data_IF_469984028596
#
_entry.id   IF_469984028596
#
_cell.length_a   1.000
_cell.length_b   1.000
_cell.length_c   1.000
_cell.angle_alpha   90.00
_cell.angle_beta   90.00
_cell.angle_gamma   90.00
#
_symmetry.space_group_name_H-M   'P 1'
#
loop_
_entity.id
_entity.type
_entity.pdbx_description
1 polymer ?
#
# COMPACT_ATOMS: atom_id res chain seq x y z
N UNK A 1 -13.88 1.39 -3.34
CA UNK A 1 -13.17 0.69 -4.62
C UNK A 1 -13.92 -0.72 -5.32
N UNK A 2 -15.04 -0.61 -6.05
CA UNK A 2 -15.69 -1.59 -6.91
C UNK A 2 -14.80 -2.96 -6.52
N UNK A 3 -15.22 -3.65 -6.09
CA UNK A 3 -14.95 -5.51 -6.36
C UNK A 3 -15.21 -5.93 -7.85
N UNK A 4 -13.66 -6.21 -8.40
CA UNK A 4 -13.45 -6.42 -10.27
C UNK A 4 -14.46 -8.00 -10.18
N UNK A 5 -15.44 -8.04 -11.52
CA UNK A 5 -15.79 -8.83 -11.70
C UNK A 5 -15.08 -10.26 -11.76
N UNK A 6 -15.24 -11.50 -11.53
CA UNK A 6 -14.54 -12.92 -11.45
C UNK A 6 -13.31 -12.40 -11.48
N UNK A 7 -13.27 -11.97 -9.65
CA UNK A 7 -11.51 -12.38 -9.05
C UNK A 7 -10.76 -12.07 -9.73
N UNK A 8 -10.48 -11.20 -10.57
CA UNK A 8 -9.22 -10.70 -11.14
C UNK A 8 -8.12 -10.21 -10.26
N UNK A 9 -7.19 -10.81 -10.96
CA UNK A 9 -5.91 -10.59 -9.47
C UNK A 9 -5.39 -8.85 -10.22
N UNK A 10 -5.13 -7.95 -9.26
CA UNK A 10 -4.78 -6.39 -9.82
C UNK A 10 -3.40 -6.63 -10.32
N UNK A 11 -2.46 -7.50 -9.96
CA UNK A 11 -0.89 -7.81 -10.64
C UNK A 11 -0.76 -8.10 -11.92
N UNK A 12 -2.32 -8.74 -12.59
CA UNK A 12 -2.36 -9.55 -13.65
C UNK A 12 -2.02 -8.95 -14.84
N UNK A 13 -1.09 -8.68 -15.65
CA UNK A 13 -0.75 -7.53 -16.81
C UNK A 13 -1.95 -7.64 -17.72
N UNK A 14 -2.60 -7.10 -18.30
CA UNK A 14 -3.64 -7.76 -18.64
C UNK A 14 -3.84 -6.69 -20.32
N UNK A 15 -3.60 -5.69 -20.24
CA UNK A 15 -3.39 -4.07 -20.79
C UNK A 15 -2.28 -4.11 -21.45
N UNK A 16 -2.52 -3.64 -23.12
CA UNK A 16 -1.70 -3.37 -24.18
C UNK A 16 -1.21 -1.49 -23.77
N UNK A 17 -0.70 -0.97 -24.35
CA UNK A 17 -0.33 0.34 -23.57
C UNK A 17 -1.53 1.30 -24.21
N UNK A 18 -1.84 1.12 -25.46
CA UNK A 18 -3.16 2.27 -26.13
C UNK A 18 -4.65 2.00 -24.97
N UNK A 19 -4.62 0.57 -24.73
CA UNK A 19 -5.99 0.57 -23.72
C UNK A 19 -5.24 1.36 -22.37
N UNK A 20 -4.42 1.14 -22.02
CA UNK A 20 -3.57 1.64 -20.80
C UNK A 20 -4.21 3.35 -21.15
N UNK A 21 -3.49 3.80 -21.59
CA UNK A 21 -3.28 4.94 -21.82
C UNK A 21 -4.46 5.59 -21.51
N UNK A 22 -5.91 4.99 -22.18
CA UNK A 22 -7.04 5.45 -22.11
C UNK A 22 -7.88 5.28 -21.05
N UNK A 23 -7.94 3.94 -20.71
CA UNK A 23 -7.97 3.82 -18.61
C UNK A 23 -7.33 4.56 -17.97
N UNK A 24 -6.30 5.34 -17.90
CA UNK A 24 -5.31 6.01 -16.98
C UNK A 24 -6.03 7.94 -17.69
N UNK A 25 -6.90 7.87 -18.51
CA UNK A 25 -6.76 9.04 -19.45
C UNK A 25 -5.46 10.38 -19.53
N UNK A 26 -4.52 9.01 -20.19
CA UNK A 26 -3.27 9.88 -20.68
C UNK A 26 -2.87 9.01 -22.24
N UNK A 27 -1.95 10.70 -22.84
CA UNK A 27 -1.79 9.41 -24.51
C UNK A 27 -0.47 8.60 -23.91
N UNK A 28 -0.44 7.66 -25.11
CA UNK A 28 0.61 6.27 -24.47
C UNK A 28 1.86 7.14 -24.30
N UNK A 29 2.22 8.42 -25.21
CA UNK A 29 3.31 8.41 -25.20
C UNK A 29 3.75 9.16 -23.74
N UNK A 30 2.56 9.44 -22.90
CA UNK A 30 3.29 10.06 -21.45
C UNK A 30 3.45 8.71 -20.70
N UNK A 31 2.35 7.63 -20.99
CA UNK A 31 3.14 6.63 -20.36
C UNK A 31 4.57 5.97 -20.54
N UNK A 32 4.94 5.99 -22.06
CA UNK A 32 6.48 5.57 -22.16
C UNK A 32 7.71 6.51 -21.06
N UNK A 33 7.07 7.56 -21.09
CA UNK A 33 8.02 8.84 -20.55
C UNK A 33 7.95 8.41 -18.83
N UNK A 34 6.63 7.92 -18.10
CA UNK A 34 6.51 7.97 -16.89
C UNK A 34 7.44 6.26 -16.60
N UNK A 35 7.56 4.89 -17.08
CA UNK A 35 8.31 4.09 -17.34
C UNK A 35 9.66 4.49 -17.43
N UNK A 36 10.18 5.05 -18.23
CA UNK A 36 11.58 6.21 -18.13
C UNK A 36 12.34 6.29 -17.12
N UNK A 37 11.09 6.90 -16.71
CA UNK A 37 11.46 7.91 -15.42
C UNK A 37 11.08 6.84 -13.64
N UNK A 38 10.69 5.60 -14.53
CA UNK A 38 10.83 4.87 -12.61
C UNK A 38 9.22 5.04 -12.06
N UNK A 39 8.23 5.93 -13.19
CA UNK A 39 7.02 6.04 -11.90
C UNK A 39 6.17 4.53 -11.92
N UNK A 40 6.30 3.77 -13.31
CA UNK A 40 5.57 2.88 -13.83
C UNK A 40 6.60 1.60 -14.01
N UNK A 41 6.35 0.45 -13.99
CA UNK A 41 7.14 -0.45 -14.64
C UNK A 41 5.65 -2.11 -15.44
N UNK A 42 5.97 -1.98 -16.57
CA UNK A 42 4.52 -2.54 -16.85
C UNK A 42 5.41 -4.28 -17.67
N UNK A 43 4.51 -5.05 -17.18
CA UNK A 43 5.51 -6.24 -17.94
C UNK A 43 5.53 -6.27 -19.40
N UNK A 44 6.28 -7.47 -19.86
CA UNK A 44 6.54 -7.32 -20.93
C UNK A 44 6.67 -8.17 -21.64
N UNK A 45 5.35 -8.57 -23.08
CA UNK A 45 5.16 -10.03 -23.39
C UNK A 45 6.75 -10.74 -23.70
N UNK A 46 6.62 -11.73 -24.21
CA UNK A 46 8.39 -12.91 -24.97
C UNK A 46 8.52 -11.56 -26.65
N UNK A 47 7.35 -10.55 -27.36
CA UNK A 47 7.98 -10.13 -27.76
C UNK A 47 8.01 -8.45 -27.72
N UNK A 48 8.49 -8.61 -26.32
CA UNK A 48 8.80 -7.28 -26.02
C UNK A 48 7.70 -6.03 -25.64
N UNK A 49 6.21 -6.15 -26.14
CA UNK A 49 5.39 -5.26 -25.95
C UNK A 49 4.97 -5.11 -24.53
N UNK A 50 4.58 -4.04 -24.35
CA UNK A 50 4.58 -3.71 -22.95
C UNK A 50 2.90 -4.24 -22.42
N UNK A 51 2.62 -4.69 -21.30
CA UNK A 51 1.54 -4.97 -20.85
C UNK A 51 1.17 -4.21 -19.45
N UNK A 52 -0.11 -3.60 -19.12
CA UNK A 52 0.07 -3.14 -17.80
C UNK A 52 -1.37 -4.02 -17.16
N UNK A 53 -1.27 -3.90 -15.83
CA UNK A 53 -1.94 -4.97 -14.78
C UNK A 53 -2.73 -3.49 -14.05
N UNK A 54 -4.64 -3.70 -13.71
CA UNK A 54 -4.88 -3.41 -13.04
C UNK A 54 -4.25 -2.30 -11.85
N UNK A 55 -3.47 -2.97 -10.86
CA UNK A 55 -2.65 -2.05 -10.42
C UNK A 55 -1.61 -1.07 -10.96
N UNK A 56 -1.36 -1.31 -12.02
CA UNK A 56 -0.26 -0.59 -12.88
C UNK A 56 -1.40 1.00 -13.38
N UNK A 57 -2.57 0.63 -13.76
CA UNK A 57 -3.57 1.43 -13.73
C UNK A 57 -3.54 2.63 -12.50
N UNK A 58 -3.91 1.71 -11.61
CA UNK A 58 -4.63 2.89 -10.51
C UNK A 58 -3.04 3.71 -10.15
N UNK A 59 -2.05 3.24 -10.33
CA UNK A 59 -0.60 3.89 -10.40
C UNK A 59 -0.68 5.09 -11.29
N UNK A 60 -1.20 5.09 -12.32
CA UNK A 60 -1.09 6.30 -12.93
C UNK A 60 -1.91 7.02 -13.29
N UNK A 61 -3.04 6.52 -12.69
CA UNK A 61 -4.38 7.33 -11.59
C UNK A 61 -4.09 8.35 -10.64
N UNK A 62 -3.28 7.58 -9.61
CA UNK A 62 -2.58 8.27 -9.25
C UNK A 62 -1.65 9.85 -9.06
N UNK A 63 -0.79 9.15 -9.91
CA UNK A 63 -0.16 9.78 -10.95
C UNK A 63 -0.41 11.07 -11.37
N UNK A 64 -1.63 10.65 -12.29
CA UNK A 64 -2.40 11.83 -13.15
C UNK A 64 -3.04 12.58 -11.29
N UNK A 65 -4.13 12.38 -10.77
CA UNK A 65 -4.11 13.57 -9.61
C UNK A 65 -2.89 14.06 -8.82
N UNK A 66 -1.49 13.50 -8.74
CA UNK A 66 -0.81 14.40 -8.43
C UNK A 66 -0.43 15.74 -9.59
N UNK A 67 -0.26 15.06 -10.57
CA UNK A 67 -0.12 15.98 -11.70
C UNK A 67 -0.94 17.48 -11.59
N UNK A 68 -2.40 17.16 -11.70
CA UNK A 68 -3.27 18.08 -11.55
C UNK A 68 -2.94 18.63 -10.48
N UNK A 69 -2.54 18.47 -9.30
CA UNK A 69 -2.67 19.13 -7.92
C UNK A 69 -1.12 20.24 -8.24
N UNK A 70 -0.67 20.17 -9.24
CA UNK A 70 0.73 21.09 -9.47
C UNK A 70 2.04 20.35 -9.21
N UNK A 71 2.46 19.16 -8.65
CA UNK A 71 3.39 18.57 -8.57
C UNK A 71 4.04 18.63 -10.33
N UNK A 72 5.31 18.90 -10.18
CA UNK A 72 6.08 17.71 -11.40
C UNK A 72 6.23 16.88 -11.05
N UNK A 73 7.29 16.03 -12.19
CA UNK A 73 7.37 14.83 -12.03
C UNK A 73 8.32 13.91 -10.72
N UNK A 74 9.57 14.93 -10.13
CA UNK A 74 10.07 14.65 -9.47
C UNK A 74 9.66 14.70 -7.80
N UNK A 75 8.34 15.56 -7.72
CA UNK A 75 7.57 15.37 -6.90
C UNK A 75 6.43 14.79 -6.88
N UNK A 76 6.11 14.59 -7.57
CA UNK A 76 4.84 13.07 -7.95
C UNK A 76 6.30 11.73 -7.62
N UNK A 77 6.85 11.47 -7.53
CA UNK A 77 8.11 10.33 -7.75
C UNK A 77 8.24 10.48 -6.15
N UNK A 78 8.60 11.67 -5.32
CA UNK A 78 8.59 12.12 -3.73
C UNK A 78 6.97 11.46 -2.87
N UNK A 79 6.68 12.05 -3.56
CA UNK A 79 5.04 11.49 -3.13
C UNK A 79 4.75 10.11 -2.92
N UNK A 80 4.69 9.66 -4.44
CA UNK A 80 4.70 8.15 -4.31
C UNK A 80 5.29 7.25 -3.22
N UNK A 81 6.88 7.55 -3.38
CA UNK A 81 7.83 7.37 -2.58
C UNK A 81 7.25 6.86 -0.94
N UNK A 82 6.96 8.64 -0.72
CA UNK A 82 6.69 8.40 0.58
C UNK A 82 5.17 7.66 1.08
N UNK A 83 4.37 7.67 -0.09
CA UNK A 83 3.01 7.08 0.26
C UNK A 83 3.29 5.67 0.50
N UNK A 84 3.95 5.18 -0.51
CA UNK A 84 4.77 3.75 -0.22
C UNK A 84 5.27 3.36 1.01
N UNK A 85 6.56 4.04 1.94
CA UNK A 85 6.70 4.13 3.28
C UNK A 85 5.57 4.04 4.12
N UNK A 86 4.84 5.22 3.99
CA UNK A 86 3.82 5.32 5.05
C UNK A 86 2.98 3.42 4.97
N UNK A 87 2.65 2.94 3.66
CA UNK A 87 1.72 2.25 3.91
C UNK A 87 2.61 0.72 4.44
N UNK A 88 4.04 0.75 4.00
CA UNK A 88 4.94 -0.46 5.38
C UNK A 88 5.13 -0.12 6.50
N UNK A 89 4.96 1.08 6.56
CA UNK A 89 5.37 1.90 8.29
C UNK A 89 3.34 1.39 8.92
N UNK A 90 3.17 1.28 8.46
CA UNK A 90 1.53 1.13 8.91
C UNK A 90 1.46 -0.58 9.07
N UNK A 91 1.48 -1.66 8.19
CA UNK A 91 1.70 -2.40 8.21
C UNK A 91 2.59 -3.32 8.79
N UNK A 92 3.78 -2.81 9.34
CA UNK A 92 4.18 -2.58 10.58
C UNK A 92 4.29 -2.15 11.60
N UNK A 93 3.29 -1.37 11.87
CA UNK A 93 2.77 -1.17 13.06
C UNK A 93 1.49 -1.48 13.33
N UNK A 94 0.64 -2.51 12.69
CA UNK A 94 -0.03 -3.06 12.71
C UNK A 94 0.06 -4.63 13.20
N UNK A 95 0.99 -5.03 12.71
CA UNK A 95 2.29 -6.58 13.14
C UNK A 95 2.41 -6.70 14.38
N UNK A 96 3.14 -5.40 14.99
CA UNK A 96 3.67 -4.99 16.42
C UNK A 96 2.69 -4.85 17.24
N UNK A 97 1.39 -4.10 16.97
CA UNK A 97 0.08 -4.25 17.57
C UNK A 97 -0.36 -5.07 17.71
N UNK A 98 -0.52 -6.47 17.10
CA UNK A 98 -0.99 -7.66 16.96
C UNK A 98 0.12 -8.90 17.91
N UNK A 99 1.26 -8.37 17.66
CA UNK A 99 2.35 -9.43 18.42
C UNK A 99 2.06 -8.53 19.88
N UNK A 100 1.84 -7.52 20.28
CA UNK A 100 1.67 -6.93 21.78
C UNK A 100 0.55 -7.49 22.19
N UNK A 101 -0.58 -7.15 21.38
CA UNK A 101 -1.69 -7.84 22.24
C UNK A 101 -1.69 -9.54 22.59
N UNK A 102 -1.33 -10.40 21.70
CA UNK A 102 -1.20 -11.61 22.07
C UNK A 102 -0.20 -11.65 23.01
N UNK A 103 1.13 -10.93 23.46
CA UNK A 103 2.17 -10.66 23.67
C UNK A 103 1.22 -11.17 25.72
N UNK A 104 0.81 -9.89 25.53
CA UNK A 104 -0.59 -9.33 26.69
C UNK A 104 -1.26 -10.28 27.00
N UNK A 105 -2.26 -10.77 26.11
CA UNK A 105 -3.29 -11.79 26.05
C UNK A 105 -2.40 -13.26 27.14
N UNK A 106 -1.37 -13.76 26.34
CA UNK A 106 -0.35 -14.68 26.93
C UNK A 106 -0.11 -14.31 28.38
N UNK A 107 0.38 -13.22 28.71
CA UNK A 107 0.67 -12.75 29.76
C UNK A 107 -0.17 -12.92 30.65
N UNK A 108 -1.73 -12.43 30.56
CA UNK A 108 -2.89 -12.44 31.65
C UNK A 108 -3.05 -14.17 32.19
N UNK A 109 -3.11 -14.81 30.70
CA UNK A 109 -3.23 -16.13 31.11
C UNK A 109 -2.11 -16.68 31.97
N UNK A 110 -1.09 -16.33 31.74
CA UNK A 110 0.06 -17.09 32.65
C UNK A 110 -0.33 -16.76 34.20
N UNK A 111 -0.82 -14.98 34.25
CA UNK A 111 -0.92 -14.86 35.78
C UNK A 111 -2.38 -14.97 36.55
N UNK A 112 -3.34 -15.39 35.62
CA UNK A 112 -4.40 -16.13 35.69
C UNK A 112 -4.35 -17.73 36.68
N UNK A 113 -3.17 -18.50 35.86
CA UNK A 113 -3.01 -19.73 36.32
C UNK A 113 -2.05 -19.33 38.08
N UNK A 114 -1.09 -18.72 38.04
CA UNK A 114 -0.50 -18.18 39.13
C UNK A 114 -1.51 -17.52 40.47
N UNK A 115 -2.82 -17.36 40.09
CA UNK A 115 -3.24 -16.74 40.80
C UNK A 115 -2.74 -15.38 41.45
N UNK A 116 -1.84 -14.92 40.17
CA UNK A 116 -1.53 -12.97 40.12
C UNK A 116 -2.78 -12.16 40.30
N UNK A 117 -3.18 -11.26 40.94
CA UNK A 117 -4.32 -10.35 40.53
C UNK A 117 -4.07 -9.47 39.45
N UNK A 118 -4.71 -9.80 38.30
CA UNK A 118 -4.80 -8.89 37.12
C UNK A 118 -5.27 -7.83 37.74
N UNK A 119 -6.08 -7.16 38.31
CA UNK A 119 -6.35 -6.22 38.52
C UNK A 119 -5.01 -5.21 38.92
N UNK A 120 -3.75 -5.69 39.45
CA UNK A 120 -2.68 -4.33 39.80
C UNK A 120 -2.23 -4.81 38.72
N UNK A 121 -2.28 -5.35 37.42
CA UNK A 121 -1.42 -5.35 36.37
C UNK A 121 -1.94 -4.30 35.57
N UNK A 122 -3.43 -3.99 35.59
CA UNK A 122 -4.28 -3.31 34.78
C UNK A 122 -4.11 -1.64 35.50
N UNK A 123 -3.98 -1.62 36.60
CA UNK A 123 -4.62 -0.26 37.23
C UNK A 123 -2.83 0.26 36.85
N UNK A 124 -1.63 -0.74 37.09
CA UNK A 124 -0.06 0.47 36.79
C UNK A 124 0.01 0.80 35.21
N UNK A 125 -0.68 -0.44 34.38
CA UNK A 125 -0.57 0.42 32.62
C UNK A 125 -1.26 1.29 32.52
N UNK A 126 -2.94 1.48 33.50
CA UNK A 126 -3.90 2.78 33.17
C UNK A 126 -3.15 3.82 33.69
N UNK A 127 -2.25 4.00 34.83
CA UNK A 127 -1.59 4.80 35.52
C UNK A 127 -0.57 5.98 34.50
N UNK A 128 0.12 4.91 33.54
CA UNK A 128 1.04 5.27 32.52
C UNK A 128 0.72 5.78 31.17
N UNK A 129 -0.71 4.88 30.95
CA UNK A 129 -1.12 6.19 29.73
C UNK A 129 -1.90 7.47 29.99
N UNK A 130 -2.52 8.23 31.60
CA UNK A 130 -2.79 9.34 31.56
C UNK A 130 -1.87 9.97 31.88
N UNK A 131 -0.84 9.79 31.88
CA UNK A 131 0.48 11.06 31.72
C UNK A 131 0.97 11.17 30.00
#
# INVERSE_FOLDING_TARGET
MSMRPGGREPTRALYVISVAAELAGVHPQTLRIYERKGLVDPARTTGGSRRYSDADIDQLRRIQELTNEGLNLAGVQRVMALEAEVLRLRAQLAEARRKATKAVADTHRYYRRDLVPLRQSVAVFESRRKR
#
